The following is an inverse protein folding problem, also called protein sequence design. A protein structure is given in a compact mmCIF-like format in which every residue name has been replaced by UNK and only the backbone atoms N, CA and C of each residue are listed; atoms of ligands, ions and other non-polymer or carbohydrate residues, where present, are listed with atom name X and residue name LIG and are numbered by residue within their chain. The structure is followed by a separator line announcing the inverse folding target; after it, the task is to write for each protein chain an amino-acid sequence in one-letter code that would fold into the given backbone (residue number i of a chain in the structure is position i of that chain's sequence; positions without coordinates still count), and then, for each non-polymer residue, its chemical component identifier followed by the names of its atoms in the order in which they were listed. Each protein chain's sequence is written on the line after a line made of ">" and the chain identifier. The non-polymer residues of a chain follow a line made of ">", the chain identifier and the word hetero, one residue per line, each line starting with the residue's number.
data_IF_653348073468
#
_entry.id   IF_653348073468
#
_cell.length_a   1.000
_cell.length_b   1.000
_cell.length_c   1.000
_cell.angle_alpha   90.00
_cell.angle_beta   90.00
_cell.angle_gamma   90.00
#
_symmetry.space_group_name_H-M   'P 1'
#
loop_
_entity.id
_entity.type
_entity.pdbx_description
1 polymer ?
#
# COMPACT_ATOMS: atom_id res chain seq x y z
N UNK A 1 24.00 13.28 -2.29
CA UNK A 1 23.59 12.09 -3.02
C UNK A 1 22.03 12.41 -3.50
N UNK A 2 21.76 11.20 -3.97
CA UNK A 2 20.33 11.51 -4.48
C UNK A 2 19.18 10.56 -4.11
N UNK A 3 18.63 10.46 -4.14
CA UNK A 3 16.85 9.88 -3.08
C UNK A 3 15.95 9.46 -4.24
N UNK A 4 15.31 8.57 -4.42
CA UNK A 4 14.23 8.20 -5.46
C UNK A 4 13.35 7.91 -3.84
N UNK A 5 11.97 8.07 -3.84
CA UNK A 5 10.52 7.03 -2.84
C UNK A 5 9.66 6.92 -4.15
N UNK A 6 9.78 6.00 -3.82
CA UNK A 6 8.82 4.86 -4.76
C UNK A 6 7.34 4.75 -4.11
N UNK A 7 6.11 4.86 -4.85
CA UNK A 7 4.93 4.20 -4.12
C UNK A 7 3.94 4.16 -5.30
N UNK A 8 3.36 3.47 -5.04
CA UNK A 8 2.11 3.05 -6.10
C UNK A 8 0.97 3.60 -6.26
N UNK A 9 0.41 4.48 -5.40
CA UNK A 9 -0.97 4.73 -5.86
C UNK A 9 -0.65 6.19 -6.04
N UNK A 10 -1.27 6.99 -6.75
CA UNK A 10 -1.24 8.67 -6.71
C UNK A 10 -1.11 9.22 -5.45
N UNK A 11 -2.53 9.07 -4.85
CA UNK A 11 -3.03 10.16 -3.39
C UNK A 11 -1.13 9.41 -2.74
N UNK A 12 -0.91 8.73 -2.21
CA UNK A 12 -0.11 8.56 -1.76
C UNK A 12 1.31 9.42 -2.05
N UNK A 13 1.85 9.58 -3.58
CA UNK A 13 2.87 10.52 -4.10
C UNK A 13 2.65 11.63 -3.82
N UNK A 14 1.40 12.01 -3.80
CA UNK A 14 1.31 13.49 -3.31
C UNK A 14 1.14 13.74 -1.73
N UNK A 15 0.27 13.10 -0.85
CA UNK A 15 0.75 12.96 0.87
C UNK A 15 2.07 12.89 0.97
N UNK A 16 2.71 12.13 0.17
CA UNK A 16 4.71 12.23 0.40
C UNK A 16 4.86 13.49 0.02
N UNK A 17 4.99 13.93 -0.52
CA UNK A 17 5.38 15.26 -1.49
C UNK A 17 5.03 16.54 -0.51
N UNK A 18 3.76 16.67 0.36
CA UNK A 18 3.44 17.49 0.56
C UNK A 18 3.89 16.96 2.61
N UNK A 19 4.21 16.54 2.35
CA UNK A 19 4.64 15.96 3.79
C UNK A 19 6.57 16.27 3.95
N UNK A 20 7.03 15.67 2.94
CA UNK A 20 8.54 16.04 3.02
C UNK A 20 8.55 17.59 2.83
N UNK A 21 7.81 18.49 2.20
CA UNK A 21 7.44 19.93 2.31
C UNK A 21 7.42 20.43 3.45
N UNK A 22 6.17 19.81 4.10
CA UNK A 22 6.57 20.17 5.71
C UNK A 22 7.00 20.07 6.58
N UNK A 23 8.01 18.92 6.51
CA UNK A 23 9.26 18.55 7.47
C UNK A 23 10.71 19.73 6.90
N UNK A 24 10.53 19.42 5.42
CA UNK A 24 11.74 20.12 5.23
C UNK A 24 11.44 20.90 3.65
N UNK A 25 11.38 21.97 4.42
CA UNK A 25 10.44 23.34 3.71
C UNK A 25 11.07 23.55 2.34
N UNK A 26 12.50 23.93 2.70
CA UNK A 26 13.48 24.52 1.61
C UNK A 26 14.16 23.44 0.54
N UNK A 27 13.13 21.85 1.07
CA UNK A 27 14.08 21.03 0.08
C UNK A 27 13.59 20.62 -1.13
N UNK A 28 14.33 20.93 -2.41
CA UNK A 28 13.43 20.55 -3.36
C UNK A 28 13.06 19.61 -3.92
N UNK A 29 11.85 18.95 -4.01
CA UNK A 29 11.74 17.39 -4.13
C UNK A 29 10.46 17.33 -5.58
N UNK A 30 10.91 16.69 -6.09
CA UNK A 30 10.97 16.49 -7.81
C UNK A 30 10.17 15.83 -7.64
N UNK A 31 8.95 15.62 -9.12
CA UNK A 31 8.00 14.23 -8.91
C UNK A 31 7.91 13.61 -10.40
N UNK A 32 7.89 12.37 -10.32
CA UNK A 32 7.65 11.86 -11.62
C UNK A 32 6.75 10.70 -11.65
N UNK A 33 5.67 10.94 -12.38
CA UNK A 33 4.27 10.52 -11.85
C UNK A 33 3.41 10.97 -13.40
N UNK A 34 3.10 10.03 -13.90
CA UNK A 34 1.99 10.39 -15.09
C UNK A 34 0.69 11.01 -14.72
N UNK A 35 0.16 10.17 -13.39
CA UNK A 35 -1.09 10.26 -12.93
C UNK A 35 -0.93 12.15 -12.62
N UNK A 36 0.05 12.89 -12.10
CA UNK A 36 0.09 14.00 -11.71
C UNK A 36 0.56 14.59 -12.62
N UNK A 37 1.14 14.33 -13.83
CA UNK A 37 1.28 14.96 -15.22
C UNK A 37 2.67 15.84 -15.29
N UNK A 38 3.38 15.41 -14.20
CA UNK A 38 5.17 15.57 -13.86
C UNK A 38 6.11 14.67 -14.11
N UNK A 39 6.85 14.94 -14.09
CA UNK A 39 8.17 14.37 -15.38
C UNK A 39 9.85 14.61 -14.51
N UNK A 40 10.11 15.65 -13.51
CA UNK A 40 11.41 16.01 -13.12
C UNK A 40 12.36 15.24 -12.38
N UNK A 41 13.73 14.96 -13.47
CA UNK A 41 14.15 14.14 -13.15
C UNK A 41 15.57 14.59 -12.58
N UNK A 42 15.79 15.81 -12.46
CA UNK A 42 17.37 16.63 -12.07
C UNK A 42 16.86 17.01 -10.45
N UNK A 43 16.19 16.41 -10.01
CA UNK A 43 16.12 16.85 -8.25
C UNK A 43 16.40 15.95 -7.13
N UNK A 44 17.39 16.11 -6.40
CA UNK A 44 18.16 15.21 -5.55
C UNK A 44 16.90 14.31 -5.30
N UNK A 45 15.79 14.67 -4.56
CA UNK A 45 15.27 13.73 -3.75
C UNK A 45 14.10 14.32 -4.88
N UNK A 46 13.15 12.60 -5.57
CA UNK A 46 12.18 12.36 -6.35
C UNK A 46 11.44 11.43 -6.00
N UNK A 47 10.11 11.87 -5.70
CA UNK A 47 8.78 10.92 -5.23
C UNK A 47 8.55 10.77 -6.60
N UNK A 48 8.34 9.54 -7.21
CA UNK A 48 7.99 8.70 -8.62
C UNK A 48 6.77 7.53 -8.11
N UNK A 49 6.11 7.61 -8.86
CA UNK A 49 4.99 6.20 -9.54
C UNK A 49 5.88 5.48 -9.89
N UNK A 50 5.57 4.17 -9.12
CA UNK A 50 6.37 2.57 -9.76
C UNK A 50 6.00 2.75 -11.69
N UNK A 51 4.64 2.92 -11.74
CA UNK A 51 3.99 2.73 -13.18
C UNK A 51 4.49 3.75 -13.75
N UNK A 52 5.05 4.86 -13.58
CA UNK A 52 5.46 5.82 -14.39
C UNK A 52 7.29 5.13 -14.85
N UNK A 53 8.05 4.65 -14.06
CA UNK A 53 9.47 4.77 -14.12
C UNK A 53 9.55 3.48 -14.24
N UNK A 54 8.79 1.86 -14.06
CA UNK A 54 9.55 0.98 -14.23
C UNK A 54 10.17 0.64 -15.32
N UNK A 55 10.41 1.38 -16.74
CA UNK A 55 10.84 1.25 -18.13
C UNK A 55 11.79 2.61 -17.98
N UNK A 56 11.80 3.28 -16.82
CA UNK A 56 12.91 4.55 -17.07
C UNK A 56 13.77 4.92 -16.38
N UNK A 57 14.58 3.73 -16.25
CA UNK A 57 15.55 4.03 -15.11
C UNK A 57 17.03 5.08 -15.17
N UNK A 58 17.41 4.56 -16.69
CA UNK A 58 18.44 5.49 -17.43
C UNK A 58 18.18 7.11 -17.31
N UNK A 59 16.45 7.48 -17.54
CA UNK A 59 15.88 8.62 -18.03
C UNK A 59 16.11 9.21 -16.60
N UNK A 60 15.91 8.48 -15.41
CA UNK A 60 16.43 8.97 -13.65
C UNK A 60 17.51 9.57 -13.79
N UNK A 61 18.40 8.54 -14.23
CA UNK A 61 20.16 8.46 -13.52
C UNK A 61 20.32 7.85 -12.15
N UNK A 62 21.57 7.74 -11.59
CA UNK A 62 21.78 6.90 -10.56
C UNK A 62 21.48 7.73 -9.31
N UNK A 63 20.91 6.67 -8.34
CA UNK A 63 20.48 6.83 -7.00
C UNK A 63 21.27 6.17 -5.66
N UNK A 64 21.43 7.09 -4.72
CA UNK A 64 22.30 6.66 -3.60
C UNK A 64 20.98 5.61 -2.75
N UNK A 65 20.00 6.01 -2.54
CA UNK A 65 18.81 5.32 -2.05
C UNK A 65 17.49 5.42 -2.66
N UNK A 66 17.16 4.58 -2.69
CA UNK A 66 15.69 4.21 -3.09
C UNK A 66 14.67 3.48 -1.78
N UNK A 67 13.85 4.33 -1.27
CA UNK A 67 12.97 3.85 -0.77
C UNK A 67 11.66 3.67 -1.18
N UNK A 68 11.21 2.30 -0.98
CA UNK A 68 9.83 1.94 -1.65
C UNK A 68 8.83 1.55 -0.24
N UNK A 69 8.04 2.12 -0.87
CA UNK A 69 6.56 2.29 0.15
C UNK A 69 5.34 0.84 -0.43
N UNK A 70 4.84 0.76 0.74
CA UNK A 70 4.39 -1.07 0.10
C UNK A 70 5.31 -1.80 0.11
N UNK A 71 6.55 -2.17 0.39
CA UNK A 71 7.53 -2.77 -0.28
C UNK A 71 7.03 -4.18 -0.57
N UNK A 72 5.81 -4.72 0.17
CA UNK A 72 5.23 -6.13 -0.15
C UNK A 72 4.96 -6.25 -1.49
N UNK A 73 4.76 -5.52 -2.06
CA UNK A 73 4.46 -5.18 -3.57
C UNK A 73 5.55 -5.74 -4.81
N UNK A 74 6.64 -5.42 -3.62
CA UNK A 74 7.80 -6.35 -4.85
C UNK A 74 7.73 -7.47 -4.70
N UNK A 75 7.90 -8.57 -6.22
CA UNK A 75 7.86 -9.84 -6.24
C UNK A 75 8.52 -10.74 -5.80
N UNK A 76 8.89 -11.79 -4.84
CA UNK A 76 9.69 -12.17 -4.71
C UNK A 76 10.58 -13.30 -6.10
N UNK A 77 9.68 -13.29 -6.35
CA UNK A 77 10.55 -14.16 -7.57
C UNK A 77 9.70 -13.57 -9.25
N UNK A 78 10.15 -13.89 -10.42
CA UNK A 78 9.44 -13.57 -11.87
C UNK A 78 10.01 -11.98 -11.89
N UNK A 79 9.06 -11.31 -12.91
CA UNK A 79 8.83 -9.97 -13.80
C UNK A 79 7.96 -9.40 -12.74
N UNK A 80 7.83 -8.24 -12.98
CA UNK A 80 7.59 -6.95 -12.17
C UNK A 80 8.08 -5.59 -12.47
N UNK A 81 7.21 -4.85 -12.45
CA UNK A 81 7.44 -3.27 -12.47
C UNK A 81 8.78 -2.76 -11.49
N UNK A 82 8.49 -3.10 -10.33
CA UNK A 82 9.25 -3.46 -8.95
C UNK A 82 11.04 -3.73 -9.46
N UNK A 83 10.64 -4.70 -9.36
CA UNK A 83 12.05 -5.90 -10.38
C UNK A 83 12.81 -5.21 -10.79
N UNK A 84 12.03 -4.92 -12.01
CA UNK A 84 12.52 -4.62 -13.95
C UNK A 84 13.37 -3.34 -13.11
N UNK A 85 12.45 -2.02 -12.57
CA UNK A 85 13.27 -0.93 -12.01
C UNK A 85 14.26 -0.68 -11.15
N UNK A 86 14.24 -1.82 -10.30
CA UNK A 86 15.22 -1.87 -8.99
C UNK A 86 16.59 -2.71 -9.71
N UNK A 87 16.33 -3.34 -10.67
CA UNK A 87 17.47 -4.38 -11.06
C UNK A 87 18.16 -3.14 -12.30
N UNK A 88 17.52 -2.42 -13.13
CA UNK A 88 18.46 -1.62 -13.85
C UNK A 88 19.03 -0.08 -13.10
N UNK A 89 18.22 0.21 -12.13
CA UNK A 89 18.91 0.86 -11.38
C UNK A 89 19.87 0.72 -10.12
N UNK A 90 20.23 -0.72 -10.34
CA UNK A 90 21.49 -1.25 -10.32
C UNK A 90 22.42 -1.55 -10.72
N UNK A 91 22.56 -1.20 -12.06
CA UNK A 91 23.28 -1.46 -13.17
C UNK A 91 23.48 0.19 -13.54
N UNK A 92 23.06 1.01 -13.35
CA UNK A 92 23.67 2.62 -12.93
C UNK A 92 24.25 3.02 -11.75
N UNK A 93 23.99 2.56 -10.53
CA UNK A 93 24.95 2.29 -9.57
C UNK A 93 24.80 0.78 -8.63
N UNK A 94 25.85 0.05 -8.46
CA UNK A 94 25.79 -1.00 -7.97
C UNK A 94 25.73 -0.81 -6.67
N UNK A 95 25.80 0.27 -5.95
CA UNK A 95 26.27 0.78 -4.72
C UNK A 95 24.52 1.26 -4.33
N UNK A 96 23.74 1.41 -5.00
CA UNK A 96 22.61 1.57 -4.46
C UNK A 96 21.93 0.70 -3.56
N UNK A 97 21.54 1.64 -2.24
CA UNK A 97 20.86 0.86 -0.83
C UNK A 97 18.99 1.15 -1.48
N UNK A 98 18.53 -0.14 -1.22
CA UNK A 98 17.22 -0.13 -0.87
C UNK A 98 16.30 -0.39 0.50
N UNK A 99 15.56 0.45 0.28
CA UNK A 99 14.86 0.51 1.64
C UNK A 99 13.27 0.30 2.14
N UNK A 100 12.86 -0.80 1.76
CA UNK A 100 11.16 -1.21 2.13
C UNK A 100 10.77 -0.39 3.64
N UNK A 101 9.31 -0.23 3.45
CA UNK A 101 8.28 0.41 4.72
C UNK A 101 7.14 -0.65 3.68
N UNK A 102 6.27 -1.50 5.20
CA UNK A 102 5.54 -1.95 4.90
C UNK A 102 4.74 -2.35 6.22
N UNK A 103 3.53 -2.47 6.35
CA UNK A 103 3.12 -3.18 7.39
C UNK A 103 2.57 -4.71 7.64
N UNK A 104 2.82 -5.22 6.55
CA UNK A 104 2.79 -6.64 6.24
C UNK A 104 4.01 -7.36 5.42
N UNK A 105 4.91 -7.36 6.49
CA UNK A 105 6.37 -8.17 5.72
C UNK A 105 5.96 -9.31 5.25
N UNK A 106 4.70 -10.21 5.10
CA UNK A 106 4.65 -11.43 4.57
C UNK A 106 3.99 -11.14 3.06
N UNK A 107 3.43 -12.24 2.34
CA UNK A 107 2.75 -12.03 1.39
C UNK A 107 2.27 -13.75 1.37
N UNK A 108 0.91 -14.03 1.29
CA UNK A 108 -0.48 -14.99 1.48
C UNK A 108 0.22 -15.95 0.74
N UNK A 109 1.07 -16.01 -0.82
CA UNK A 109 1.39 -16.59 -1.91
C UNK A 109 2.85 -17.20 -1.58
N UNK A 110 3.59 -16.32 -1.04
CA UNK A 110 5.01 -16.78 -1.15
C UNK A 110 5.93 -16.04 0.31
N UNK A 111 5.41 -16.22 1.31
CA UNK A 111 5.69 -16.01 2.63
C UNK A 111 6.48 -14.46 3.08
N UNK A 112 7.84 -14.84 3.97
CA UNK A 112 7.98 -13.85 4.39
C UNK A 112 8.65 -12.92 2.95
N UNK A 113 8.43 -11.59 2.95
CA UNK A 113 9.23 -10.64 1.53
C UNK A 113 10.95 -10.56 2.22
N UNK A 114 11.01 -10.34 2.91
CA UNK A 114 12.73 -10.39 3.48
C UNK A 114 13.12 -11.90 3.62
N UNK A 115 14.05 -12.11 2.29
CA UNK A 115 14.91 -13.53 2.56
C UNK A 115 16.46 -12.92 1.76
N UNK A 116 17.28 -13.65 2.24
CA UNK A 116 18.62 -13.39 1.80
C UNK A 116 18.57 -13.64 0.02
N UNK A 117 17.99 -14.33 -0.25
CA UNK A 117 17.99 -14.07 -2.43
C UNK A 117 17.05 -13.05 -2.54
N UNK A 118 16.55 -12.81 -1.70
CA UNK A 118 15.68 -11.18 -2.18
C UNK A 118 16.18 -9.93 -2.61
N UNK A 119 15.51 -9.07 -3.10
CA UNK A 119 16.06 -8.09 -3.45
C UNK A 119 15.66 -6.95 -1.88
N UNK A 120 14.87 -7.44 -0.64
CA UNK A 120 15.04 -7.04 0.25
C UNK A 120 15.41 -8.39 1.39
N UNK A 121 17.00 -8.00 2.10
CA UNK A 121 17.55 -9.43 2.27
C UNK A 121 17.28 -9.08 4.01
N UNK A 122 17.64 -8.18 4.51
CA UNK A 122 17.38 -8.01 5.64
C UNK A 122 16.14 -6.93 6.46
N UNK A 123 15.93 -7.32 7.45
CA UNK A 123 14.62 -6.37 8.44
C UNK A 123 15.50 -5.45 9.34
N UNK A 124 15.58 -4.41 9.37
CA UNK A 124 16.56 -3.21 9.88
C UNK A 124 15.99 -3.03 11.00
N UNK A 125 14.15 -2.66 11.19
CA UNK A 125 13.92 -2.72 12.13
C UNK A 125 12.32 -2.83 11.59
N UNK A 126 11.59 -3.44 13.36
CA UNK A 126 10.55 -3.84 13.26
C UNK A 126 9.63 -3.05 14.78
N UNK A 127 8.39 -3.21 14.47
CA UNK A 127 7.47 -2.40 15.84
C UNK A 127 6.05 -3.38 15.78
N UNK A 128 5.82 -3.62 16.84
CA UNK A 128 4.86 -4.80 16.88
C UNK A 128 3.51 -4.04 17.01
N UNK A 129 2.05 -4.11 16.14
CA UNK A 129 0.94 -3.36 17.10
C UNK A 129 0.79 -3.41 18.14
N UNK A 130 1.07 -4.43 19.21
CA UNK A 130 0.80 -4.42 21.10
C UNK A 130 1.83 -3.14 21.39
N UNK A 131 2.61 -2.90 20.83
CA UNK A 131 4.01 -1.76 21.23
C UNK A 131 3.08 -0.57 20.57
N UNK A 132 2.95 -0.34 19.33
CA UNK A 132 2.00 0.89 19.35
C UNK A 132 1.43 1.25 19.94
N UNK A 133 0.18 0.39 20.42
CA UNK A 133 -0.87 0.96 20.87
C UNK A 133 -0.52 1.09 22.53
N UNK A 134 0.78 0.41 23.23
CA UNK A 134 1.38 0.74 24.53
C UNK A 134 1.41 2.11 24.14
N UNK A 135 2.57 2.50 22.67
CA UNK A 135 2.52 3.71 23.46
C UNK A 135 2.04 4.99 22.74
N UNK A 136 0.35 4.49 22.17
CA UNK A 136 -0.47 5.63 22.38
C UNK A 136 -0.32 5.89 20.86
N UNK A 137 0.26 4.91 19.75
CA UNK A 137 0.47 5.71 18.27
C UNK A 137 -0.83 4.81 17.29
N UNK A 138 -1.39 3.91 18.49
CA UNK A 138 -2.50 3.28 17.44
C UNK A 138 -3.75 3.31 19.04
N UNK A 139 -4.44 3.30 18.57
CA UNK A 139 -5.73 2.85 19.71
C UNK A 139 -6.00 1.30 19.75
N UNK A 140 -6.27 1.58 20.91
CA UNK A 140 -6.60 -0.07 21.51
C UNK A 140 -8.13 -0.88 20.30
N UNK A 141 -7.76 -1.83 20.13
CA UNK A 141 -8.47 -2.76 18.93
C UNK A 141 -9.25 -3.76 20.21
N UNK A 142 -10.82 -3.34 19.32
CA UNK A 142 -11.86 -4.79 20.19
C UNK A 142 -12.25 -5.35 18.84
N UNK A 143 -11.84 -6.59 18.56
CA UNK A 143 -12.21 -7.37 17.71
C UNK A 143 -13.88 -7.78 18.01
N UNK A 144 -14.62 -7.90 17.07
CA UNK A 144 -16.11 -7.82 16.96
C UNK A 144 -16.60 -8.91 15.55
N UNK A 145 -16.99 -10.43 15.61
CA UNK A 145 -17.78 -10.96 14.70
C UNK A 145 -19.34 -10.20 14.65
N UNK A 146 -19.38 -10.24 13.20
CA UNK A 146 -20.94 -9.58 13.08
C UNK A 146 -21.51 -10.99 12.88
N UNK A 147 -23.08 -10.76 13.17
CA UNK A 147 -23.77 -11.97 13.46
C UNK A 147 -24.17 -12.40 11.86
N UNK A 148 -25.20 -11.15 11.34
CA UNK A 148 -25.07 -11.63 9.76
C UNK A 148 -23.45 -12.06 9.33
N UNK A 149 -23.65 -12.96 8.20
CA UNK A 149 -22.33 -13.41 7.56
C UNK A 149 -22.82 -14.03 6.21
N UNK A 150 -22.06 -13.77 5.29
CA UNK A 150 -22.06 -13.81 3.67
C UNK A 150 -21.67 -15.12 3.30
N UNK A 151 -22.17 -15.92 2.74
CA UNK A 151 -22.03 -17.16 2.14
C UNK A 151 -20.69 -17.27 1.23
N UNK A 152 -19.81 -17.66 1.88
CA UNK A 152 -18.09 -17.23 1.08
C UNK A 152 -17.70 -18.72 0.57
N UNK A 153 -18.39 -19.78 0.14
CA UNK A 153 -18.38 -20.78 -0.26
C UNK A 153 -18.16 -21.43 -2.04
N UNK A 154 -18.70 -20.12 -2.85
CA UNK A 154 -18.54 -20.40 -3.98
C UNK A 154 -17.45 -18.98 -4.44
N UNK A 155 -16.67 -18.71 -3.26
CA UNK A 155 -15.88 -17.42 -4.08
C UNK A 155 -14.47 -18.60 -4.71
N UNK A 156 -14.33 -17.96 -5.55
CA UNK A 156 -12.94 -18.32 -6.35
C UNK A 156 -11.73 -17.48 -6.05
N UNK A 157 -10.44 -18.06 -5.76
CA UNK A 157 -9.06 -17.42 -5.62
C UNK A 157 -8.15 -17.27 -7.46
N UNK A 158 -7.99 -16.15 -7.53
CA UNK A 158 -7.18 -16.14 -8.64
C UNK A 158 -5.81 -15.53 -8.05
N UNK A 159 -5.06 -15.95 -8.52
CA UNK A 159 -3.52 -15.01 -8.23
C UNK A 159 -3.40 -14.70 -6.32
N UNK A 160 -3.88 -15.58 -5.29
CA UNK A 160 -3.61 -15.40 -4.02
C UNK A 160 -4.55 -14.55 -3.62
N UNK A 161 -5.68 -13.87 -4.45
CA UNK A 161 -6.72 -13.10 -3.74
C UNK A 161 -8.25 -13.89 -3.85
N UNK A 162 -9.18 -13.29 -3.16
CA UNK A 162 -10.52 -13.69 -4.02
C UNK A 162 -10.90 -12.75 -5.33
N UNK A 163 -11.48 -13.52 -6.35
CA UNK A 163 -11.74 -12.47 -7.26
C UNK A 163 -12.63 -11.02 -6.75
N UNK A 164 -12.78 -10.33 -7.31
CA UNK A 164 -13.24 -8.84 -6.38
C UNK A 164 -14.74 -8.51 -6.70
N UNK A 165 -15.07 -9.38 -7.90
CA UNK A 165 -16.40 -8.98 -8.13
C UNK A 165 -17.58 -10.31 -7.81
N UNK A 166 -16.86 -11.59 -7.47
CA UNK A 166 -17.69 -12.33 -6.56
C UNK A 166 -17.75 -12.47 -4.98
N UNK A 167 -16.43 -11.41 -4.51
CA UNK A 167 -16.70 -10.86 -3.57
C UNK A 167 -17.88 -9.91 -3.01
N UNK A 168 -18.19 -8.69 -4.01
CA UNK A 168 -18.66 -7.80 -4.46
C UNK A 168 -20.16 -8.25 -4.17
N UNK A 169 -20.56 -9.29 -5.10
CA UNK A 169 -21.93 -9.58 -5.20
C UNK A 169 -21.69 -10.37 -4.43
N UNK A 170 -21.44 -11.21 -3.43
CA UNK A 170 -21.63 -12.41 -2.11
C UNK A 170 -22.26 -11.26 -0.91
N UNK A 171 -21.22 -9.93 -0.64
CA UNK A 171 -21.45 -8.85 -0.29
C UNK A 171 -22.79 -7.95 -0.12
N UNK A 172 -22.98 -7.94 -1.47
CA UNK A 172 -24.03 -6.68 -1.74
C UNK A 172 -25.87 -7.44 -2.08
N UNK A 173 -25.53 -8.51 -0.76
CA UNK A 173 -27.05 -8.89 -0.52
C UNK A 173 -27.86 -8.13 0.44
N UNK A 174 -29.19 -7.78 -0.45
CA UNK A 174 -29.74 -6.53 0.30
C UNK A 174 -30.26 -6.88 2.15
N UNK A 175 -30.55 -8.12 2.34
CA UNK A 175 -30.34 -8.56 4.01
C UNK A 175 -29.45 -8.48 4.66
N UNK A 176 -28.51 -9.03 3.99
CA UNK A 176 -26.73 -9.04 4.58
C UNK A 176 -26.31 -7.25 5.34
N UNK A 177 -26.51 -6.60 3.88
CA UNK A 177 -26.44 -5.22 4.12
C UNK A 177 -27.11 -4.29 5.63
N UNK A 178 -28.39 -4.62 4.82
CA UNK A 178 -29.55 -4.10 6.42
C UNK A 178 -29.31 -4.50 7.85
N UNK A 179 -29.05 -6.07 7.57
CA UNK A 179 -28.64 -6.86 9.15
C UNK A 179 -26.85 -5.93 9.32
N UNK A 180 -25.73 -6.12 8.62
CA UNK A 180 -24.92 -5.20 9.02
C UNK A 180 -24.73 -3.88 9.44
N UNK A 181 -26.09 -3.10 8.84
CA UNK A 181 -26.15 -1.81 8.95
C UNK A 181 -26.95 -1.47 10.07
N UNK A 182 -27.38 -2.35 10.93
CA UNK A 182 -28.46 -2.32 11.99
C UNK A 182 -27.50 -2.49 12.69
N UNK A 183 -26.64 -4.03 12.56
CA UNK A 183 -25.77 -3.91 13.80
C UNK A 183 -24.65 -2.89 13.85
N UNK A 184 -23.72 -2.98 13.18
CA UNK A 184 -23.08 -1.27 13.27
C UNK A 184 -23.53 -0.18 13.87
N UNK A 185 -24.62 0.20 13.86
CA UNK A 185 -25.28 1.38 13.93
C UNK A 185 -25.14 0.89 15.55
N UNK A 186 -26.09 0.12 15.97
CA UNK A 186 -26.04 -0.07 17.71
C UNK A 186 -24.79 0.00 18.18
N UNK A 187 -23.54 -0.99 18.02
CA UNK A 187 -22.43 -1.22 18.28
C UNK A 187 -21.87 -0.17 18.21
N UNK A 188 -22.11 0.94 17.53
CA UNK A 188 -21.01 2.14 17.20
C UNK A 188 -21.95 3.62 17.65
N UNK A 189 -22.81 3.57 18.80
CA UNK A 189 -24.10 4.35 19.23
C UNK A 189 -23.43 5.84 19.95
N UNK A 190 -21.59 5.09 20.53
CA UNK A 190 -21.04 6.18 21.46
C UNK A 190 -19.74 6.48 20.61
N UNK A 191 -19.86 6.27 19.14
CA UNK A 191 -18.90 6.83 18.48
C UNK A 191 -19.18 8.41 18.01
N UNK A 192 -17.83 8.87 17.59
CA UNK A 192 -18.07 9.75 16.74
C UNK A 192 -17.82 9.87 15.39
N UNK A 193 -16.80 9.11 14.86
CA UNK A 193 -16.66 8.45 13.41
C UNK A 193 -16.55 6.98 13.30
N UNK A 194 -16.92 6.27 12.17
CA UNK A 194 -17.19 5.24 11.69
C UNK A 194 -16.51 5.11 10.27
N UNK A 195 -15.76 4.16 10.17
CA UNK A 195 -15.14 3.77 8.65
C UNK A 195 -15.73 2.61 8.50
N UNK A 196 -16.33 2.22 7.14
CA UNK A 196 -16.70 1.07 6.53
C UNK A 196 -15.89 0.96 5.03
N UNK A 197 -15.32 -0.03 5.47
CA UNK A 197 -14.40 -0.50 3.99
C UNK A 197 -15.50 -1.63 3.14
N UNK A 198 -16.07 -0.74 1.83
CA UNK A 198 -17.06 -1.93 1.08
C UNK A 198 -16.52 -2.92 0.27
N UNK A 199 -16.60 -3.70 -0.18
CA UNK A 199 -15.95 -4.92 -0.95
C UNK A 199 -15.69 -4.20 -2.32
N UNK A 200 -16.84 -3.56 -2.92
CA UNK A 200 -16.84 -2.66 -3.87
C UNK A 200 -17.06 -1.14 -3.74
N UNK A 201 -17.95 -0.76 -5.04
CA UNK A 201 -18.33 0.72 -5.28
C UNK A 201 -19.86 0.40 -5.53
N UNK A 202 -20.43 -0.45 -5.62
CA UNK A 202 -21.66 -0.30 -5.92
C UNK A 202 -22.18 -1.31 -4.28
N UNK A 203 -21.94 -1.63 -3.91
CA UNK A 203 -21.54 -2.58 -2.59
C UNK A 203 -21.54 -1.06 -1.70
N UNK A 204 -20.75 -0.54 -1.36
CA UNK A 204 -20.40 0.73 -0.83
C UNK A 204 -21.52 1.93 -1.00
N UNK A 205 -22.10 2.20 -2.03
CA UNK A 205 -23.26 2.89 -2.81
C UNK A 205 -24.67 2.39 -1.65
N UNK A 206 -24.69 1.10 -2.05
CA UNK A 206 -25.61 0.41 -1.33
C UNK A 206 -25.80 0.38 0.36
N UNK A 207 -24.73 0.22 1.22
CA UNK A 207 -24.64 1.12 2.33
C UNK A 207 -24.56 2.20 2.68
N UNK A 208 -24.45 3.38 1.77
CA UNK A 208 -25.20 4.62 2.12
C UNK A 208 -26.14 4.62 2.26
N UNK A 209 -26.79 4.09 0.95
CA UNK A 209 -28.83 3.98 1.26
C UNK A 209 -29.65 3.56 2.21
N UNK A 210 -28.78 2.60 3.19
CA UNK A 210 -29.41 1.98 4.55
C UNK A 210 -29.13 2.73 5.53
#
# INVERSE_FOLDING_TARGET
>A
GRVLILAHVKELLQQSVDKLKQVCFDLPVGVYSAGLKRRDTEHAVIVAGIQSVYKRACELDAFDLILVDECHLIPAEGEGMYRQFLSETRVLNPQVRVVGFTATPFRLDAGPICRDDHFLNAVSYEVGVRQLIADGFLSPLISKAGIAKADTSQLHVRAGEFVASEVEAAMDDAQLVEAACAELTEITRDRQSVLVFASGVQHGQHVCRV
#
